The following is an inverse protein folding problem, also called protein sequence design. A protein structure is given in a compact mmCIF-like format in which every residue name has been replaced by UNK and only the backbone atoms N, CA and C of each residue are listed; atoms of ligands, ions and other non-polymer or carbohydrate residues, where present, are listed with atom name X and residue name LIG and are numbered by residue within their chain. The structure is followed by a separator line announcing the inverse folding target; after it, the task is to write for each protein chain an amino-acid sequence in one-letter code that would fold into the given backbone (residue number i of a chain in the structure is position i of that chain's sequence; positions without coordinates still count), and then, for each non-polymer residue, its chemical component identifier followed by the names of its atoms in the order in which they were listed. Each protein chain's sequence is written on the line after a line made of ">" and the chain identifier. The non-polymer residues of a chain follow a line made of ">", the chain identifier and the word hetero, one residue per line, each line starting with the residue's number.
data_IF_641982636869
#
_entry.id   IF_641982636869
#
_cell.length_a   1.000
_cell.length_b   1.000
_cell.length_c   1.000
_cell.angle_alpha   90.00
_cell.angle_beta   90.00
_cell.angle_gamma   90.00
#
_symmetry.space_group_name_H-M   'P 1'
#
loop_
_entity.id
_entity.type
_entity.pdbx_description
1 polymer ?
#
# COMPACT_ATOMS: atom_id res chain seq x y z
N UNK A 1 23.76 12.32 5.23
CA UNK A 1 22.23 12.15 4.85
C UNK A 1 21.77 11.00 5.06
N UNK A 2 21.00 11.30 6.05
CA UNK A 2 19.95 10.20 6.10
C UNK A 2 18.69 10.23 5.22
N UNK A 3 17.42 9.36 4.60
CA UNK A 3 16.59 9.14 4.11
C UNK A 3 15.34 10.37 3.97
N UNK A 4 15.34 10.89 4.59
CA UNK A 4 14.28 12.27 4.22
C UNK A 4 15.33 13.41 3.75
N UNK A 5 16.13 13.71 4.62
CA UNK A 5 17.80 14.85 3.99
C UNK A 5 17.80 14.18 2.05
N UNK A 6 18.49 13.18 1.72
CA UNK A 6 18.28 13.05 0.47
C UNK A 6 17.10 12.82 -0.39
N UNK A 7 15.48 12.00 0.05
CA UNK A 7 14.23 12.42 -0.60
C UNK A 7 14.29 14.18 -0.91
N UNK A 8 14.40 15.05 0.19
CA UNK A 8 14.33 16.43 -0.04
C UNK A 8 14.78 17.00 -0.81
N UNK A 9 15.93 16.70 -0.96
CA UNK A 9 17.14 17.31 -2.38
C UNK A 9 17.12 16.70 -3.69
N UNK A 10 16.50 15.56 -3.49
CA UNK A 10 15.93 15.02 -4.67
C UNK A 10 14.90 15.50 -4.89
N UNK A 11 14.05 15.74 -4.48
CA UNK A 11 12.93 16.19 -4.86
C UNK A 11 12.72 17.92 -5.41
N UNK A 12 13.92 18.63 -4.79
CA UNK A 12 14.52 20.16 -4.35
C UNK A 12 15.22 19.98 -6.10
N UNK A 13 15.70 19.15 -6.72
CA UNK A 13 16.38 18.98 -8.14
C UNK A 13 17.92 19.04 -7.66
N UNK A 14 18.03 18.83 -6.56
CA UNK A 14 19.42 19.04 -6.10
C UNK A 14 19.98 17.80 -5.97
N UNK A 15 21.47 17.32 -6.05
CA UNK A 15 22.27 16.05 -5.63
C UNK A 15 22.27 15.17 -4.76
N UNK A 16 21.46 14.54 -4.34
CA UNK A 16 21.79 13.59 -2.74
C UNK A 16 22.90 12.72 -3.21
N UNK A 17 23.59 12.49 -1.94
CA UNK A 17 24.32 11.40 -1.83
C UNK A 17 24.16 10.01 -2.71
N UNK A 18 23.19 9.55 -2.96
CA UNK A 18 22.56 8.02 -4.01
C UNK A 18 21.32 8.52 -4.44
N UNK A 19 21.03 7.81 -5.43
CA UNK A 19 19.52 7.76 -5.76
C UNK A 19 18.27 7.00 -4.53
N UNK A 20 17.75 7.98 -4.33
CA UNK A 20 16.45 7.67 -3.39
C UNK A 20 15.45 6.12 -3.41
N UNK A 21 15.73 5.29 -2.83
CA UNK A 21 15.25 3.77 -2.78
C UNK A 21 13.81 3.76 -2.34
N UNK A 22 13.11 3.02 -2.80
CA UNK A 22 11.62 2.47 -2.06
C UNK A 22 11.65 1.38 -3.15
N UNK A 23 11.10 -0.01 -2.10
CA UNK A 23 10.76 -1.77 -2.09
C UNK A 23 9.10 -1.21 -2.19
N UNK A 24 8.67 -1.97 -3.18
CA UNK A 24 7.04 -1.95 -3.41
C UNK A 24 6.51 -0.91 -3.89
N UNK A 25 4.80 -0.63 -3.16
CA UNK A 25 3.87 -0.14 -4.22
C UNK A 25 2.99 -0.34 -2.24
N UNK A 26 3.50 -0.48 -1.15
CA UNK A 26 2.61 -0.74 -0.12
C UNK A 26 3.66 -1.26 1.13
N UNK A 27 2.73 -1.11 2.26
CA UNK A 27 4.00 -1.28 3.35
C UNK A 27 4.60 -2.40 3.42
N UNK A 28 6.02 -2.59 3.84
CA UNK A 28 6.91 -3.61 3.83
C UNK A 28 7.66 -3.61 5.27
N UNK A 29 7.24 -4.75 6.19
CA UNK A 29 7.72 -4.98 7.42
C UNK A 29 9.01 -4.99 7.13
N UNK A 30 9.83 -3.72 6.88
CA UNK A 30 11.23 -4.13 7.06
C UNK A 30 12.59 -4.44 7.95
N UNK A 31 11.60 -4.34 9.58
CA UNK A 31 12.43 -4.89 10.31
C UNK A 31 12.60 -6.58 10.36
N UNK A 32 11.63 -6.62 9.51
CA UNK A 32 11.48 -8.12 9.58
C UNK A 32 12.51 -9.23 8.45
N UNK A 33 13.11 -7.98 7.77
CA UNK A 33 13.38 -8.54 5.99
C UNK A 33 15.12 -7.79 6.17
N UNK A 34 15.52 -7.41 7.14
CA UNK A 34 16.30 -6.71 7.24
C UNK A 34 17.27 -7.27 8.22
N UNK A 35 19.11 -7.92 7.54
CA UNK A 35 19.15 -8.98 8.68
C UNK A 35 19.72 -8.09 10.28
N UNK A 36 20.51 -8.75 10.81
CA UNK A 36 20.44 -8.38 12.40
C UNK A 36 21.71 -7.27 12.83
N UNK A 37 21.51 -6.45 13.21
CA UNK A 37 22.50 -5.31 13.03
C UNK A 37 22.78 -4.09 12.45
N UNK A 38 22.07 -4.10 11.13
CA UNK A 38 21.80 -4.12 9.96
C UNK A 38 20.98 -2.46 10.04
N UNK A 39 21.16 -1.22 9.48
CA UNK A 39 19.90 -0.54 9.65
C UNK A 39 18.84 -0.58 7.95
N UNK A 40 17.65 -0.47 8.11
CA UNK A 40 16.33 -0.56 7.38
C UNK A 40 17.09 0.24 6.71
N UNK A 41 17.15 1.60 7.37
CA UNK A 41 17.49 3.11 6.53
C UNK A 41 18.76 3.35 5.60
N UNK A 42 19.72 2.18 5.32
CA UNK A 42 20.91 2.45 5.07
C UNK A 42 20.32 1.44 3.04
N UNK A 43 19.24 0.99 3.11
CA UNK A 43 18.63 0.48 2.18
C UNK A 43 17.56 0.67 1.61
N UNK A 44 16.49 1.94 2.27
CA UNK A 44 15.56 2.17 1.32
C UNK A 44 15.13 3.44 2.13
N UNK A 45 14.80 4.46 1.29
CA UNK A 45 14.59 5.84 1.56
C UNK A 45 13.35 6.27 2.00
N UNK A 46 12.14 6.03 1.24
CA UNK A 46 10.57 5.62 1.16
C UNK A 46 9.86 4.41 1.82
N UNK A 47 9.74 4.87 3.09
CA UNK A 47 8.66 3.88 3.42
C UNK A 47 6.94 4.17 3.48
N UNK A 48 6.41 3.24 3.25
CA UNK A 48 4.70 3.45 2.98
C UNK A 48 3.86 3.26 4.73
N UNK A 49 3.48 4.18 5.30
CA UNK A 49 2.45 3.99 6.25
C UNK A 49 1.57 3.11 5.86
N UNK A 50 0.76 2.47 6.85
CA UNK A 50 -0.34 1.03 7.01
C UNK A 50 -1.53 1.73 7.63
N UNK A 51 -2.53 2.09 7.21
CA UNK A 51 -4.14 2.09 7.48
C UNK A 51 -4.52 0.81 9.08
N UNK A 52 -5.08 1.22 10.03
CA UNK A 52 -5.13 -0.02 10.47
C UNK A 52 -5.83 -1.05 9.80
N UNK A 53 -6.24 -2.49 10.54
CA UNK A 53 -6.66 -3.13 9.83
C UNK A 53 -8.33 -3.16 10.04
N UNK A 54 -8.79 -3.05 9.07
CA UNK A 54 -10.91 -2.74 8.94
C UNK A 54 -11.60 -4.04 9.24
N UNK A 55 -12.48 -3.88 10.04
CA UNK A 55 -13.26 -4.94 10.86
C UNK A 55 -13.40 -6.03 9.56
N UNK A 56 -13.95 -5.31 8.55
CA UNK A 56 -14.27 -6.26 6.68
C UNK A 56 -12.46 -7.18 6.34
N UNK A 57 -11.84 -6.32 6.83
CA UNK A 57 -10.02 -6.95 6.15
C UNK A 57 -9.77 -8.33 7.47
N UNK A 58 -10.07 -7.92 9.05
CA UNK A 58 -10.06 -8.77 9.79
C UNK A 58 -10.87 -10.03 9.66
N UNK A 59 -12.36 -9.33 9.43
CA UNK A 59 -13.44 -10.90 9.04
C UNK A 59 -12.84 -11.51 7.84
N UNK A 60 -12.41 -10.68 6.79
CA UNK A 60 -11.77 -11.80 5.40
C UNK A 60 -10.33 -12.41 6.47
N UNK A 61 -9.65 -12.16 6.71
CA UNK A 61 -8.46 -12.91 7.16
C UNK A 61 -8.98 -13.98 7.95
N UNK A 62 -9.68 -13.82 8.91
CA UNK A 62 -10.77 -14.95 10.03
C UNK A 62 -11.14 -15.95 8.86
N UNK A 63 -12.32 -15.70 7.83
CA UNK A 63 -12.49 -16.62 6.97
C UNK A 63 -11.59 -17.15 6.07
N UNK A 64 -10.55 -16.58 5.35
CA UNK A 64 -9.48 -17.07 5.03
C UNK A 64 -8.45 -18.00 5.55
N UNK A 65 -8.17 -17.98 6.90
CA UNK A 65 -7.59 -18.59 7.77
C UNK A 65 -7.05 -20.13 7.68
N UNK A 66 -7.98 -20.91 7.20
CA UNK A 66 -8.39 -22.44 6.85
C UNK A 66 -7.93 -23.03 5.74
N UNK A 67 -7.34 -21.95 4.82
CA UNK A 67 -7.05 -22.33 2.92
C UNK A 67 -5.50 -21.83 3.05
N UNK A 68 -5.06 -22.31 2.32
CA UNK A 68 -3.36 -22.15 2.11
C UNK A 68 -3.06 -20.44 1.07
N UNK A 69 -2.89 -19.83 1.35
CA UNK A 69 -2.55 -18.79 0.92
C UNK A 69 -2.01 -19.06 -0.99
N UNK A 70 -3.05 -18.72 -2.33
CA UNK A 70 -2.73 -18.90 -2.96
C UNK A 70 -2.05 -17.61 -3.25
N UNK A 71 -0.35 -17.88 -3.78
CA UNK A 71 -0.07 -16.09 -4.43
C UNK A 71 -0.33 -16.04 -5.54
N UNK A 72 -1.40 -16.40 -6.37
CA UNK A 72 -1.78 -15.89 -7.21
C UNK A 72 -2.86 -14.62 -6.66
N UNK A 73 -3.03 -14.62 -5.84
CA UNK A 73 -4.45 -13.82 -5.43
C UNK A 73 -4.13 -12.57 -4.58
N UNK A 74 -2.62 -13.03 -3.79
CA UNK A 74 -2.37 -11.73 -2.96
C UNK A 74 -2.57 -12.26 -1.75
N UNK A 75 -2.47 -11.14 -0.43
CA UNK A 75 -2.38 -11.27 0.64
C UNK A 75 -3.74 -11.06 0.81
N UNK A 76 -4.04 -11.51 2.13
CA UNK A 76 -5.69 -11.03 2.93
C UNK A 76 -6.13 -9.63 2.85
N UNK A 77 -5.19 -8.82 2.79
CA UNK A 77 -4.92 -7.23 2.99
C UNK A 77 -5.22 -7.05 1.72
N UNK A 78 -4.41 -7.34 0.14
CA UNK A 78 -4.79 -7.25 -0.85
C UNK A 78 -6.17 -7.96 -1.59
N UNK A 79 -6.43 -8.67 -0.90
CA UNK A 79 -7.94 -9.49 -1.12
C UNK A 79 -9.02 -8.39 -0.61
N UNK A 80 -9.16 -7.87 0.65
CA UNK A 80 -10.22 -7.28 1.01
C UNK A 80 -9.92 -5.94 0.08
N UNK A 81 -8.66 -5.19 -0.21
CA UNK A 81 -9.18 -4.00 -1.14
C UNK A 81 -9.52 -4.18 -2.54
N UNK A 82 -9.25 -6.28 -2.87
CA UNK A 82 -9.53 -5.88 -4.50
C UNK A 82 -11.51 -6.15 -4.03
N UNK A 83 -11.55 -6.76 -2.90
CA UNK A 83 -13.40 -6.79 -2.93
C UNK A 83 -13.76 -5.31 -2.78
N UNK A 84 -13.61 -4.48 -1.74
CA UNK A 84 -13.58 -3.07 -1.52
C UNK A 84 -14.12 -2.54 -2.94
N UNK A 85 -13.10 -2.56 -3.80
CA UNK A 85 -13.07 -1.86 -5.32
C UNK A 85 -13.63 -2.69 -6.26
N UNK A 86 -14.62 -3.55 -5.81
CA UNK A 86 -15.17 -4.84 -6.93
C UNK A 86 -14.33 -5.59 -8.06
N UNK A 87 -12.66 -5.74 -7.69
CA UNK A 87 -11.92 -5.87 -8.45
C UNK A 87 -11.33 -7.55 -8.55
N UNK A 88 -11.81 -8.18 -9.67
CA UNK A 88 -12.27 -9.41 -9.76
C UNK A 88 -10.68 -10.27 -10.57
N UNK A 89 -9.73 -10.08 -9.99
CA UNK A 89 -8.09 -10.48 -10.57
C UNK A 89 -8.54 -11.74 -11.18
N UNK A 90 -9.54 -12.80 -10.78
CA UNK A 90 -9.33 -14.37 -11.09
C UNK A 90 -10.52 -14.22 -12.56
N UNK A 91 -10.87 -13.55 -12.69
CA UNK A 91 -11.91 -13.56 -14.20
C UNK A 91 -11.19 -12.46 -15.00
N UNK A 92 -10.47 -12.61 -15.61
CA UNK A 92 -9.53 -11.99 -16.14
C UNK A 92 -10.17 -12.00 -17.87
N UNK A 93 -11.41 -12.29 -18.36
CA UNK A 93 -12.29 -12.44 -19.19
C UNK A 93 -13.58 -10.98 -18.69
N UNK A 94 -13.61 -11.10 -17.49
CA UNK A 94 -14.33 -9.97 -16.88
C UNK A 94 -13.06 -9.08 -16.25
N UNK A 95 -12.38 -8.09 -17.93
CA UNK A 95 -11.51 -7.27 -17.46
C UNK A 95 -12.02 -5.83 -16.18
N UNK A 96 -11.48 -5.13 -15.66
CA UNK A 96 -11.95 -4.12 -14.82
C UNK A 96 -12.56 -3.54 -15.89
N UNK A 97 -13.95 -2.96 -15.65
CA UNK A 97 -15.32 -2.74 -16.27
C UNK A 97 -14.48 -1.38 -16.52
N UNK A 98 -14.31 -0.11 -16.21
CA UNK A 98 -13.50 0.74 -16.50
C UNK A 98 -12.27 0.44 -17.72
N UNK A 99 -11.40 -0.52 -18.03
CA UNK A 99 -10.97 -0.33 -19.12
C UNK A 99 -11.65 -0.80 -20.47
N UNK A 100 -12.82 -0.76 -20.32
CA UNK A 100 -13.96 -0.13 -21.56
C UNK A 100 -14.24 1.09 -21.51
N UNK A 101 -13.92 2.01 -20.37
CA UNK A 101 -14.75 3.52 -20.51
C UNK A 101 -14.44 4.06 -21.88
N UNK A 102 -15.03 5.12 -22.30
CA UNK A 102 -15.10 5.50 -23.48
C UNK A 102 -15.26 7.02 -23.50
N UNK A 103 -16.46 7.56 -22.46
CA UNK A 103 -16.81 7.97 -22.32
C UNK A 103 -17.24 8.75 -20.47
N UNK A 104 -17.24 9.70 -20.45
CA UNK A 104 -17.73 10.47 -18.61
C UNK A 104 -18.96 9.55 -18.08
N UNK A 105 -19.50 9.19 -18.93
CA UNK A 105 -21.08 8.33 -18.47
C UNK A 105 -20.60 7.58 -18.28
N UNK A 106 -19.74 6.74 -18.79
CA UNK A 106 -18.94 5.41 -18.63
C UNK A 106 -18.36 5.17 -17.30
N UNK A 107 -18.14 6.41 -16.65
CA UNK A 107 -17.08 6.76 -15.12
C UNK A 107 -18.24 6.88 -14.68
N UNK A 108 -19.22 7.62 -14.86
CA UNK A 108 -20.32 8.13 -13.88
C UNK A 108 -21.31 6.72 -13.48
N UNK A 109 -21.41 5.89 -14.20
CA UNK A 109 -22.03 4.85 -13.94
C UNK A 109 -21.34 3.39 -13.84
N UNK A 110 -19.96 3.71 -13.26
CA UNK A 110 -19.00 2.79 -12.76
C UNK A 110 -19.38 2.75 -11.38
N UNK A 111 -19.91 1.71 -10.48
CA UNK A 111 -19.82 1.36 -9.27
C UNK A 111 -18.72 1.78 -8.08
N UNK A 112 -18.24 2.85 -7.76
CA UNK A 112 -17.31 3.77 -7.13
C UNK A 112 -17.20 3.27 -5.98
N UNK A 113 -16.71 2.39 -5.25
CA UNK A 113 -17.11 2.71 -3.47
C UNK A 113 -17.54 3.99 -3.16
N UNK A 114 -18.40 4.10 -2.39
CA UNK A 114 -18.57 5.10 -1.66
C UNK A 114 -17.63 5.53 -0.82
N UNK A 115 -16.92 6.60 -1.53
CA UNK A 115 -16.09 7.53 -0.65
C UNK A 115 -16.36 8.04 0.59
N UNK A 116 -17.93 8.26 0.84
CA UNK A 116 -18.32 8.96 2.36
C UNK A 116 -17.77 7.82 3.15
N UNK A 117 -17.51 7.13 2.77
CA UNK A 117 -17.24 5.41 3.93
C UNK A 117 -16.11 6.02 4.77
N UNK A 118 -16.01 6.28 6.12
CA UNK A 118 -14.71 7.19 6.83
C UNK A 118 -13.85 6.20 7.13
N UNK A 119 -12.33 6.16 5.84
CA UNK A 119 -11.32 5.15 6.55
C UNK A 119 -11.21 5.39 7.99
N UNK A 120 -10.50 4.44 8.20
CA UNK A 120 -9.89 4.77 9.95
C UNK A 120 -8.46 4.98 9.94
N UNK A 121 -8.23 5.87 10.03
CA UNK A 121 -7.05 6.88 9.66
C UNK A 121 -6.60 6.87 11.21
N UNK A 122 -6.61 6.56 12.28
CA UNK A 122 -6.24 6.85 13.49
C UNK A 122 -5.18 6.07 13.67
N UNK A 123 -3.44 6.99 14.00
CA UNK A 123 -2.66 6.08 14.32
C UNK A 123 -1.85 6.56 12.99
N UNK A 124 -2.10 6.92 11.50
CA UNK A 124 -1.44 7.16 10.94
C UNK A 124 -0.47 8.26 10.72
N UNK A 125 -0.55 9.42 11.55
CA UNK A 125 -0.30 10.43 11.77
C UNK A 125 1.32 10.26 12.49
N UNK A 126 1.22 9.07 13.61
CA UNK A 126 2.15 8.81 14.58
C UNK A 126 3.13 7.78 13.53
N UNK A 127 2.45 6.98 13.32
CA UNK A 127 3.58 5.99 12.13
C UNK A 127 4.23 7.14 11.18
N UNK A 128 3.66 8.26 10.51
CA UNK A 128 4.90 9.58 9.77
C UNK A 128 5.50 9.86 10.78
N UNK A 129 5.01 10.22 12.09
CA UNK A 129 5.98 10.96 12.62
C UNK A 129 7.16 10.02 13.43
N UNK A 130 7.08 8.71 13.91
CA UNK A 130 7.82 7.78 14.04
C UNK A 130 8.80 7.21 12.82
N UNK A 131 8.28 7.51 11.71
CA UNK A 131 9.30 7.47 10.64
C UNK A 131 10.65 8.57 10.26
N UNK A 132 9.46 9.43 10.51
CA UNK A 132 10.19 10.74 10.40
C UNK A 132 11.89 11.19 11.71
N UNK A 133 10.80 10.73 12.28
CA UNK A 133 12.25 10.82 13.35
C UNK A 133 13.32 9.34 13.32
N UNK A 134 13.19 8.92 12.51
CA UNK A 134 14.07 8.12 12.02
C UNK A 134 15.57 8.29 10.88
N UNK A 135 15.13 9.82 10.74
CA UNK A 135 15.53 10.09 8.65
C UNK A 135 14.91 9.37 8.11
#
# INVERSE_FOLDING_TARGET
>A
MDSRERLLLAMDGSEPDRIPCALGFYHVDLDSLVPEGLDGNHFLDVRFVRFPVSPEEEKLRRLARPYDPDTRLGTPVQMATYIHWDYRPEAPDHRNPLARARSFEDLVEFPFPDLGTTYDVDGLAQQVQAIHERG
#
